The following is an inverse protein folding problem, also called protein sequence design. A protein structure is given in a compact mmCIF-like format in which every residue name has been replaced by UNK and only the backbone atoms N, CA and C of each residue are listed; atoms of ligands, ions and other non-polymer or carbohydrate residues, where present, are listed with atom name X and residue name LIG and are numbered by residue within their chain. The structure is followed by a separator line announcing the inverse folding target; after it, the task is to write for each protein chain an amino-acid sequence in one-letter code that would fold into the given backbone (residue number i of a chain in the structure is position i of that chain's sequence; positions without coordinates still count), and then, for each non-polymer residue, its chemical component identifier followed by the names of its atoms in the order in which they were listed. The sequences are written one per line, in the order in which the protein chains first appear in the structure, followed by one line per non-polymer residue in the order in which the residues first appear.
data_IF_926195260463
#
_entry.id   IF_926195260463
#
_cell.length_a   1.000
_cell.length_b   1.000
_cell.length_c   1.000
_cell.angle_alpha   90.00
_cell.angle_beta   90.00
_cell.angle_gamma   90.00
#
_symmetry.space_group_name_H-M   'P 1'
#
loop_
_entity.id
_entity.type
_entity.pdbx_description
1 polymer ?
#
# COMPACT_ATOMS: atom_id res chain seq x y z
N UNK A 1 -12.74 -4.03 -6.02
CA UNK A 1 -12.30 -3.16 -6.74
C UNK A 1 -11.20 -3.53 -7.36
N UNK A 2 -10.46 -3.32 -8.05
CA UNK A 2 -9.35 -3.58 -8.77
C UNK A 2 -8.79 -2.74 -9.83
N UNK A 3 -6.89 -2.70 -10.18
CA UNK A 3 -6.95 -2.35 -10.96
C UNK A 3 -6.07 -0.54 -10.66
N UNK A 4 -6.04 0.35 -10.96
CA UNK A 4 -6.29 1.39 -10.42
C UNK A 4 -5.62 2.64 -11.32
N UNK A 5 -5.39 4.04 -10.98
CA UNK A 5 -4.39 4.54 -11.45
C UNK A 5 -3.05 4.91 -10.84
N UNK A 6 -2.35 4.21 -10.22
CA UNK A 6 -0.95 4.14 -9.47
C UNK A 6 0.06 3.24 -10.59
N UNK A 7 1.45 3.40 -10.09
CA UNK A 7 2.48 2.72 -10.49
C UNK A 7 2.29 1.08 -10.20
N UNK A 8 1.50 0.65 -8.76
CA UNK A 8 1.05 -0.55 -8.70
C UNK A 8 -0.11 -1.34 -9.45
N UNK A 9 -0.43 -0.71 -10.43
CA UNK A 9 -1.56 -0.93 -11.29
C UNK A 9 -1.23 -3.01 -11.50
N UNK A 10 -0.42 -3.61 -11.80
CA UNK A 10 0.38 -5.00 -12.04
C UNK A 10 -0.02 -5.40 -10.93
N UNK A 11 0.22 -5.15 -9.82
CA UNK A 11 0.40 -5.83 -8.29
C UNK A 11 -1.40 -5.90 -7.95
N UNK A 12 -1.96 -5.14 -8.39
CA UNK A 12 -3.46 -5.18 -8.12
C UNK A 12 -4.13 -6.21 -8.52
N UNK A 13 -3.59 -6.28 -10.03
CA UNK A 13 -4.03 -7.47 -11.16
C UNK A 13 -3.89 -8.77 -10.33
N UNK A 14 -2.25 -8.69 -9.65
CA UNK A 14 -2.33 -10.41 -9.32
C UNK A 14 -2.59 -10.60 -8.07
N UNK A 15 -2.94 -9.62 -7.53
CA UNK A 15 -3.72 -9.83 -5.33
C UNK A 15 -5.04 -10.13 -6.16
N UNK A 16 -5.33 -9.84 -6.92
CA UNK A 16 -7.09 -9.93 -7.18
C UNK A 16 -6.98 -11.05 -7.90
N UNK A 17 -6.68 -11.35 -8.70
CA UNK A 17 -6.55 -13.07 -9.44
C UNK A 17 -6.28 -13.78 -8.40
N UNK A 18 -5.51 -13.58 -7.18
CA UNK A 18 -5.07 -14.84 -6.34
C UNK A 18 -5.98 -15.00 -5.70
N UNK A 19 -6.55 -13.92 -5.37
CA UNK A 19 -7.60 -13.17 -4.16
C UNK A 19 -9.27 -14.34 -4.90
N UNK A 20 -9.59 -13.82 -6.15
CA UNK A 20 -10.68 -14.80 -6.73
C UNK A 20 -10.64 -16.30 -6.68
N UNK A 21 -9.22 -16.54 -6.94
CA UNK A 21 -9.14 -18.37 -6.74
C UNK A 21 -9.60 -19.04 -5.53
N UNK A 22 -9.49 -17.76 -4.43
CA UNK A 22 -9.84 -18.77 -2.82
C UNK A 22 -10.84 -17.88 -2.53
N UNK A 23 -11.72 -17.27 -2.73
CA UNK A 23 -12.75 -16.51 -2.28
C UNK A 23 -14.13 -17.75 -2.05
N UNK A 24 -14.65 -17.69 -1.10
CA UNK A 24 -15.91 -18.51 -1.27
C UNK A 24 -16.96 -18.09 -1.64
N UNK A 25 -17.75 -18.79 -3.18
CA UNK A 25 -18.04 -18.38 -4.09
C UNK A 25 -19.61 -19.00 -3.67
N UNK A 26 -19.97 -19.68 -3.07
CA UNK A 26 -20.91 -19.94 -2.92
C UNK A 26 -21.85 -19.43 -1.51
N UNK A 27 -20.58 -18.33 -0.68
CA UNK A 27 -21.08 -17.12 0.58
C UNK A 27 -21.31 -16.09 0.11
N UNK A 28 -20.45 -15.40 -1.20
CA UNK A 28 -20.17 -14.23 -1.99
C UNK A 28 -20.83 -13.88 -2.91
N UNK A 29 -21.87 -13.08 -3.61
CA UNK A 29 -22.17 -12.94 -4.77
C UNK A 29 -21.01 -12.00 -4.99
N UNK A 30 -20.17 -11.75 -6.37
CA UNK A 30 -18.75 -10.99 -6.72
C UNK A 30 -19.26 -9.92 -8.12
N UNK A 31 -19.15 -8.81 -7.37
CA UNK A 31 -19.09 -7.97 -8.37
C UNK A 31 -18.19 -7.19 -8.58
N UNK A 32 -17.27 -7.66 -9.73
CA UNK A 32 -16.00 -6.79 -9.97
C UNK A 32 -15.98 -5.73 -10.53
N UNK A 33 -15.03 -4.76 -10.24
CA UNK A 33 -15.41 -3.39 -10.78
C UNK A 33 -13.44 -3.00 -11.00
N UNK A 34 -13.38 -3.03 -12.27
CA UNK A 34 -11.68 -2.59 -12.54
C UNK A 34 -11.50 -1.19 -12.60
N UNK A 35 -10.82 -0.49 -12.58
CA UNK A 35 -9.90 0.63 -13.11
C UNK A 35 -8.99 0.63 -13.93
N UNK A 36 -9.02 1.05 -14.83
CA UNK A 36 -8.10 1.02 -16.20
C UNK A 36 -6.76 1.76 -15.29
N UNK A 37 -5.65 1.61 -15.94
CA UNK A 37 -4.70 2.66 -16.26
C UNK A 37 -4.67 4.10 -16.07
N UNK A 38 -5.59 4.65 -17.04
CA UNK A 38 -6.32 5.68 -17.12
C UNK A 38 -7.58 6.44 -15.98
N UNK A 39 -7.42 5.24 -15.18
CA UNK A 39 -8.66 5.76 -14.27
C UNK A 39 -10.06 5.71 -14.51
N UNK A 40 -10.27 4.72 -15.39
CA UNK A 40 -12.04 4.35 -16.11
C UNK A 40 -12.06 3.64 -15.11
N UNK A 41 -13.58 3.59 -14.90
CA UNK A 41 -14.01 2.59 -14.26
C UNK A 41 -15.59 1.80 -15.02
N UNK A 42 -15.17 0.33 -14.66
CA UNK A 42 -15.96 -0.46 -15.37
C UNK A 42 -15.95 -1.90 -14.30
N UNK A 43 -17.65 -2.20 -14.79
CA UNK A 43 -18.08 -3.45 -14.61
C UNK A 43 -17.58 -4.56 -15.07
N UNK A 44 -16.92 -5.79 -14.81
CA UNK A 44 -15.93 -7.14 -15.55
C UNK A 44 -16.79 -8.09 -15.07
N UNK A 45 -17.16 -9.00 -15.75
CA UNK A 45 -17.94 -10.27 -15.58
C UNK A 45 -17.32 -11.12 -16.60
N UNK A 46 -15.94 -10.99 -16.59
CA UNK A 46 -15.64 -12.32 -17.97
C UNK A 46 -14.50 -12.90 -16.97
N UNK A 47 -13.88 -13.93 -17.55
CA UNK A 47 -13.30 -14.64 -17.04
C UNK A 47 -11.96 -14.21 -16.28
N UNK A 48 -11.62 -14.78 -14.94
CA UNK A 48 -10.62 -13.93 -14.39
C UNK A 48 -9.35 -14.34 -14.75
N UNK A 49 -9.04 -14.85 -15.57
CA UNK A 49 -7.32 -15.17 -16.17
C UNK A 49 -7.46 -13.94 -17.00
N UNK A 50 -8.09 -13.11 -17.41
CA UNK A 50 -8.13 -11.84 -18.14
C UNK A 50 -7.91 -11.08 -17.43
N UNK A 51 -8.18 -11.43 -15.89
CA UNK A 51 -7.48 -9.60 -15.07
C UNK A 51 -5.92 -9.86 -14.72
N UNK A 52 -5.45 -11.13 -15.28
CA UNK A 52 -3.65 -11.89 -14.60
C UNK A 52 -3.05 -11.42 -15.95
N UNK A 53 -3.37 -11.52 -16.93
CA UNK A 53 -3.39 -11.07 -18.47
C UNK A 53 -3.32 -9.93 -18.76
N UNK A 54 -3.83 -8.76 -18.04
CA UNK A 54 -4.16 -7.24 -18.10
C UNK A 54 -5.15 -6.99 -19.66
N UNK A 55 -5.84 -8.06 -19.99
CA UNK A 55 -7.36 -7.90 -21.23
C UNK A 55 -8.77 -8.00 -20.91
N UNK A 56 -8.30 -7.42 -20.03
CA UNK A 56 -9.66 -7.53 -18.96
C UNK A 56 -10.54 -6.10 -19.45
N UNK A 57 -9.73 -5.27 -19.85
CA UNK A 57 -10.39 -3.51 -20.29
C UNK A 57 -10.61 -3.86 -21.94
N UNK A 58 -10.10 -4.55 -22.62
CA UNK A 58 -10.64 -4.89 -24.20
C UNK A 58 -11.79 -5.20 -24.57
N UNK A 59 -12.73 -5.63 -23.70
CA UNK A 59 -14.63 -6.38 -24.48
C UNK A 59 -15.10 -4.98 -23.83
N UNK A 60 -15.89 -5.23 -24.46
CA UNK A 60 -17.75 -4.37 -24.44
C UNK A 60 -17.81 -3.71 -22.59
N UNK A 61 -17.32 -3.16 -21.81
CA UNK A 61 -17.85 -2.79 -20.54
C UNK A 61 -18.58 -1.47 -20.09
N UNK A 62 -19.05 -2.16 -19.08
CA UNK A 62 -20.43 -1.10 -18.93
C UNK A 62 -19.53 0.37 -17.91
N UNK A 63 -19.72 1.17 -17.82
CA UNK A 63 -19.29 1.66 -16.91
C UNK A 63 -19.57 2.09 -16.03
N UNK A 64 -19.40 2.29 -14.20
CA UNK A 64 -19.56 2.27 -13.43
C UNK A 64 -18.99 3.34 -12.14
N UNK A 65 -20.55 3.49 -12.06
CA UNK A 65 -20.05 4.88 -10.43
C UNK A 65 -20.26 3.92 -9.35
N UNK A 66 -19.28 4.32 -8.34
CA UNK A 66 -20.11 4.67 -7.17
C UNK A 66 -20.74 5.93 -6.60
N UNK A 67 -22.04 5.82 -6.27
CA UNK A 67 -22.91 6.92 -5.79
C UNK A 67 -22.39 7.46 -4.36
N UNK A 68 -21.53 8.43 -4.24
CA UNK A 68 -21.69 9.17 -3.14
C UNK A 68 -23.08 8.88 -2.21
N UNK A 69 -24.18 9.12 -2.28
CA UNK A 69 -25.85 9.52 -1.88
C UNK A 69 -25.58 8.18 -1.18
N UNK A 70 -25.98 7.93 -0.11
CA UNK A 70 -25.81 6.81 1.46
C UNK A 70 -27.62 6.31 0.75
N UNK A 71 -28.70 7.04 0.03
CA UNK A 71 -29.76 6.38 0.00
C UNK A 71 -29.73 5.44 -1.48
N UNK A 72 -28.82 5.39 -1.98
CA UNK A 72 -28.35 4.66 -3.42
C UNK A 72 -27.83 3.24 -2.82
N UNK A 73 -26.84 3.49 -1.91
CA UNK A 73 -26.40 2.61 -1.29
C UNK A 73 -25.82 1.24 -1.94
N UNK A 74 -24.80 1.73 -3.34
CA UNK A 74 -24.66 0.79 -4.37
C UNK A 74 -23.58 1.17 -5.83
N UNK A 75 -23.99 0.88 -6.63
CA UNK A 75 -23.54 1.52 -7.97
C UNK A 75 -24.53 1.87 -9.00
N UNK A 76 -24.00 2.64 -9.69
CA UNK A 76 -24.74 2.88 -10.65
C UNK A 76 -23.82 2.62 -12.37
N UNK A 77 -24.27 0.95 -13.35
CA UNK A 77 -23.88 1.14 -14.09
C UNK A 77 -24.93 1.77 -15.08
N UNK A 78 -24.13 2.17 -16.06
CA UNK A 78 -24.28 2.89 -17.13
C UNK A 78 -24.09 2.68 -18.88
N UNK A 79 -25.24 2.53 -19.30
CA UNK A 79 -25.23 1.43 -20.30
C UNK A 79 -26.24 2.94 -21.42
N UNK A 80 -26.51 2.61 -23.03
CA UNK A 80 -27.15 3.17 -24.02
C UNK A 80 -28.58 2.97 -23.53
N UNK A 81 -28.93 2.17 -23.03
CA UNK A 81 -30.34 1.66 -22.47
C UNK A 81 -31.18 2.37 -20.91
N UNK A 82 -29.76 3.15 -20.41
CA UNK A 82 -30.56 3.65 -19.37
C UNK A 82 -29.10 3.72 -17.80
N UNK A 83 -29.70 3.85 -16.96
CA UNK A 83 -28.56 3.67 -15.57
C UNK A 83 -29.37 2.70 -15.01
N UNK A 84 -28.41 1.33 -14.47
CA UNK A 84 -28.81 0.32 -13.41
C UNK A 84 -28.53 0.64 -12.38
N UNK A 85 -29.35 0.59 -11.12
CA UNK A 85 -28.53 0.59 -10.26
C UNK A 85 -28.38 -0.69 -9.43
N UNK A 86 -27.47 -0.87 -8.70
CA UNK A 86 -26.87 -2.18 -8.38
C UNK A 86 -26.45 -2.29 -6.71
N UNK A 87 -27.44 -2.23 -5.76
CA UNK A 87 -27.35 -2.67 -4.65
C UNK A 87 -25.68 -3.22 -4.11
N UNK A 88 -24.89 -3.30 -2.99
CA UNK A 88 -23.88 -3.93 -2.72
C UNK A 88 -23.35 -3.48 -1.09
N UNK A 89 -23.50 -5.05 -0.65
CA UNK A 89 -23.41 -4.67 0.92
C UNK A 89 -22.09 -4.50 1.80
N UNK A 90 -21.25 -4.69 0.69
CA UNK A 90 -20.11 -4.46 1.23
C UNK A 90 -18.70 -4.35 -0.03
N UNK A 91 -17.64 -3.25 0.46
CA UNK A 91 -16.69 -3.14 -0.82
C UNK A 91 -15.54 -3.49 -0.21
N UNK A 92 -14.97 -4.45 -1.14
CA UNK A 92 -13.66 -4.58 -0.94
C UNK A 92 -12.29 -4.23 -2.01
N UNK A 93 -11.88 -3.08 -1.53
CA UNK A 93 -10.80 -2.66 -2.41
C UNK A 93 -9.46 -3.53 -2.69
N UNK A 94 -8.78 -4.16 -3.56
CA UNK A 94 -7.80 -4.83 -3.84
C UNK A 94 -6.83 -3.87 -4.98
N UNK A 95 -6.67 -2.69 -4.47
CA UNK A 95 -5.99 -1.66 -4.88
C UNK A 95 -4.85 -1.36 -4.11
N UNK A 96 -3.93 -1.24 -4.85
CA UNK A 96 -2.37 -0.78 -4.65
C UNK A 96 -1.62 0.58 -4.67
N UNK A 97 -1.07 1.41 -3.65
CA UNK A 97 -0.42 2.93 -3.99
C UNK A 97 -1.68 3.77 -3.95
N UNK A 98 -1.32 4.79 -4.49
CA UNK A 98 -2.10 6.04 -4.73
C UNK A 98 -3.51 5.52 -5.30
N UNK A 99 -3.90 6.46 -4.34
CA UNK A 99 -5.46 6.16 -4.63
C UNK A 99 -6.35 4.74 -4.38
N UNK A 100 -5.32 3.99 -4.05
CA UNK A 100 -5.67 2.89 -3.66
C UNK A 100 -5.56 2.24 -1.68
N UNK A 101 -4.72 2.90 -1.30
CA UNK A 101 -4.50 2.89 -0.03
C UNK A 101 -3.97 3.76 0.92
N UNK A 102 -3.75 5.15 -0.18
CA UNK A 102 -3.81 6.35 1.02
C UNK A 102 -5.17 7.29 1.27
N UNK A 103 -6.21 6.90 1.48
CA UNK A 103 -7.38 7.89 1.98
C UNK A 103 -8.24 7.65 0.79
N UNK A 104 -8.00 7.75 -0.28
CA UNK A 104 -8.63 8.68 -1.21
C UNK A 104 -10.08 8.17 -1.56
N UNK A 105 -9.71 6.19 -2.19
CA UNK A 105 -10.71 5.50 -2.72
C UNK A 105 -11.73 5.08 -0.91
N UNK A 106 -11.04 5.21 0.02
CA UNK A 106 -11.33 4.70 1.65
C UNK A 106 -12.49 6.13 1.51
N UNK A 107 -12.58 7.36 1.32
CA UNK A 107 -13.05 8.25 1.86
C UNK A 107 -13.93 8.39 0.68
N UNK A 108 -14.39 7.67 -0.49
CA UNK A 108 -15.42 7.95 -1.51
C UNK A 108 -16.17 6.61 -0.49
N UNK A 109 -15.89 5.47 -0.58
CA UNK A 109 -16.33 4.08 0.05
C UNK A 109 -17.48 4.84 1.17
N UNK A 110 -16.51 5.85 2.30
CA UNK A 110 -17.46 6.14 3.72
C UNK A 110 -18.55 6.75 3.63
N UNK A 111 -18.59 7.90 2.54
CA UNK A 111 -19.69 9.03 1.96
C UNK A 111 -20.88 8.01 1.81
N UNK A 112 -20.69 6.88 0.99
CA UNK A 112 -21.71 5.82 0.88
C UNK A 112 -22.83 5.48 1.96
N UNK A 113 -22.08 5.37 3.06
CA UNK A 113 -22.00 4.31 3.81
C UNK A 113 -22.21 2.81 3.69
N UNK A 114 -21.61 2.57 2.51
CA UNK A 114 -21.57 1.12 2.29
C UNK A 114 -20.13 0.28 2.99
N UNK A 115 -20.32 -0.83 3.76
CA UNK A 115 -19.21 -1.36 4.73
C UNK A 115 -17.64 -1.56 4.12
N UNK A 116 -16.88 -0.67 3.92
CA UNK A 116 -15.42 -1.07 3.54
C UNK A 116 -14.77 -2.08 4.34
N UNK A 117 -14.23 -3.35 3.48
CA UNK A 117 -13.10 -3.93 4.19
C UNK A 117 -12.17 -3.79 4.24
N UNK A 118 -11.26 -3.21 5.14
CA UNK A 118 -9.77 -2.97 5.21
C UNK A 118 -9.78 -1.24 6.63
N UNK A 119 -8.67 -0.80 6.13
CA UNK A 119 -8.39 0.54 6.69
C UNK A 119 -9.45 1.48 6.37
N UNK A 120 -9.75 2.55 7.67
CA UNK A 120 -10.51 3.81 7.06
C UNK A 120 -9.58 4.64 6.95
N UNK A 121 -10.34 5.90 6.17
CA UNK A 121 -9.89 7.25 4.90
C UNK A 121 -8.44 8.19 6.23
N UNK A 122 -9.10 7.82 7.07
CA UNK A 122 -7.82 8.55 8.15
C UNK A 122 -6.40 7.89 8.39
N UNK A 123 -6.69 6.34 8.90
CA UNK A 123 -5.62 5.54 8.81
C UNK A 123 -4.89 5.09 7.96
N UNK A 124 -5.39 4.97 6.66
CA UNK A 124 -4.86 5.05 4.81
C UNK A 124 -4.05 6.07 5.06
N UNK A 125 -4.87 7.14 5.25
CA UNK A 125 -3.55 8.61 4.41
C UNK A 125 -2.66 8.41 5.70
N UNK A 126 -2.63 8.06 6.65
CA UNK A 126 -1.53 7.95 7.69
C UNK A 126 -0.54 7.47 7.59
N UNK A 127 -0.78 6.10 7.24
CA UNK A 127 0.08 4.69 6.95
C UNK A 127 0.91 5.17 5.55
N UNK A 128 -0.17 5.56 5.00
CA UNK A 128 1.30 5.88 3.63
C UNK A 128 1.68 7.08 3.59
N UNK A 129 1.81 8.13 4.60
CA UNK A 129 2.85 8.79 4.26
C UNK A 129 4.00 8.70 5.63
N UNK A 130 4.82 8.33 4.95
CA UNK A 130 6.14 7.34 6.11
C UNK A 130 6.49 8.49 7.28
N UNK A 131 6.60 9.99 6.68
CA UNK A 131 6.93 10.78 8.18
C UNK A 131 5.68 11.15 8.83
N UNK A 132 4.57 10.93 8.73
CA UNK A 132 3.37 11.23 9.72
C UNK A 132 3.32 9.96 10.46
N UNK A 133 3.63 8.47 10.13
CA UNK A 133 3.44 7.11 10.90
C UNK A 133 4.71 7.12 11.86
N UNK A 134 5.92 8.06 11.34
CA UNK A 134 7.00 7.59 11.78
C UNK A 134 6.47 8.52 13.12
N UNK A 135 6.25 9.64 13.10
CA UNK A 135 6.25 10.77 13.76
C UNK A 135 5.19 10.04 15.39
N UNK A 136 3.85 9.46 14.29
CA UNK A 136 3.16 9.43 15.55
C UNK A 136 3.48 8.05 16.57
N UNK A 137 3.97 7.13 15.66
CA UNK A 137 4.48 5.92 16.03
C UNK A 137 5.34 5.97 17.50
N UNK A 138 5.96 7.00 16.84
CA UNK A 138 7.71 7.27 17.64
C UNK A 138 7.06 8.47 18.93
N UNK A 139 5.66 9.17 18.64
CA UNK A 139 5.08 9.55 20.31
C UNK A 139 4.91 8.65 20.94
N UNK A 140 4.04 7.40 20.64
CA UNK A 140 3.70 5.96 21.10
C UNK A 140 5.34 5.37 21.96
N UNK A 141 6.17 5.67 21.59
CA UNK A 141 7.38 5.10 22.66
C UNK A 141 7.90 3.71 21.51
N UNK A 142 7.79 4.19 20.36
CA UNK A 142 8.33 3.20 19.17
C UNK A 142 9.33 3.64 18.16
N UNK A 143 10.37 2.93 18.29
CA UNK A 143 11.79 3.69 17.69
C UNK A 143 11.83 3.42 16.34
N UNK A 144 11.96 4.79 15.61
CA UNK A 144 12.06 4.87 14.33
C UNK A 144 13.33 5.60 13.73
N UNK A 145 13.96 5.25 12.09
CA UNK A 145 15.00 5.86 11.65
C UNK A 145 14.95 7.29 11.84
N UNK A 146 16.32 7.99 12.05
CA UNK A 146 16.21 9.40 12.05
C UNK A 146 15.94 9.72 10.47
N UNK A 147 15.50 10.94 10.17
CA UNK A 147 15.04 11.32 8.95
C UNK A 147 14.78 12.94 8.54
N UNK A 148 14.95 13.40 7.23
CA UNK A 148 14.81 14.82 6.67
C UNK A 148 13.92 14.53 6.15
N UNK A 149 12.74 15.36 5.96
CA UNK A 149 12.19 15.49 4.87
C UNK A 149 12.32 16.63 3.59
N UNK A 150 12.63 16.48 2.75
CA UNK A 150 12.31 17.40 1.49
C UNK A 150 11.06 17.76 0.98
N UNK A 151 10.58 18.86 0.30
CA UNK A 151 9.90 19.79 -0.36
C UNK A 151 10.08 19.84 -1.35
N UNK A 152 10.91 19.90 -1.70
CA UNK A 152 11.78 20.54 -3.18
C UNK A 152 13.20 20.16 -3.21
N UNK A 153 13.67 20.30 -4.88
CA UNK A 153 14.71 20.17 -5.06
C UNK A 153 16.10 21.25 -4.27
N UNK A 154 15.55 22.12 -3.90
CA UNK A 154 16.29 23.10 -3.38
C UNK A 154 16.53 23.36 -1.71
N UNK A 155 15.10 22.76 -1.42
CA UNK A 155 15.93 22.07 0.14
C UNK A 155 16.83 21.37 0.56
N UNK A 156 17.40 20.39 -0.29
CA UNK A 156 18.44 19.62 -0.60
C UNK A 156 19.69 20.35 -0.13
N UNK A 157 19.62 21.55 -0.17
CA UNK A 157 21.23 22.56 0.03
C UNK A 157 20.49 23.33 1.04
N UNK A 158 19.32 23.63 1.75
CA UNK A 158 18.77 24.26 2.54
C UNK A 158 19.36 23.40 3.76
N UNK A 159 18.89 22.27 3.93
CA UNK A 159 19.36 21.15 4.64
C UNK A 159 20.31 20.24 4.89
N UNK A 160 21.37 20.84 4.13
CA UNK A 160 22.71 19.84 4.05
C UNK A 160 23.06 19.47 5.32
N UNK A 161 23.30 20.50 6.11
CA UNK A 161 23.98 20.65 7.82
C UNK A 161 23.16 20.17 8.45
N UNK A 162 21.77 19.47 8.06
CA UNK A 162 20.93 18.39 9.23
C UNK A 162 21.12 16.98 8.27
N UNK A 163 21.22 16.84 7.20
CA UNK A 163 21.57 15.53 5.94
C UNK A 163 22.57 15.20 6.86
N UNK A 164 24.10 16.03 6.71
CA UNK A 164 25.68 15.45 7.19
C UNK A 164 25.38 14.80 9.00
N UNK A 165 24.53 15.09 9.01
CA UNK A 165 24.41 14.65 10.83
C UNK A 165 23.67 12.78 10.76
N UNK A 166 23.32 12.76 9.70
CA UNK A 166 22.96 11.43 9.60
C UNK A 166 23.67 9.90 9.26
N UNK A 167 23.74 8.93 9.68
CA UNK A 167 25.36 8.10 9.43
C UNK A 167 25.06 7.10 8.52
N UNK A 168 25.54 7.25 7.51
CA UNK A 168 25.35 6.53 6.38
C UNK A 168 25.51 5.00 6.74
N UNK A 169 24.52 3.98 6.30
CA UNK A 169 24.12 4.04 4.62
C UNK A 169 22.33 4.73 4.79
N UNK A 170 22.31 5.67 3.99
CA UNK A 170 20.80 6.26 4.08
C UNK A 170 20.04 5.71 2.91
N UNK A 171 18.67 5.81 3.09
CA UNK A 171 17.65 5.34 1.99
C UNK A 171 17.49 6.73 1.84
N UNK A 172 17.14 7.03 0.44
CA UNK A 172 15.89 7.88 0.02
C UNK A 172 14.75 7.48 -1.02
N UNK A 173 13.62 8.08 -0.17
CA UNK A 173 12.61 7.87 -0.71
C UNK A 173 11.44 8.91 -0.56
N UNK A 174 10.42 8.53 -2.15
CA UNK A 174 9.46 9.00 -1.79
C UNK A 174 8.53 9.12 -0.64
N UNK A 175 7.88 10.22 -0.59
CA UNK A 175 6.83 10.31 0.79
C UNK A 175 6.24 9.23 0.94
N UNK A 176 5.12 9.25 0.13
CA UNK A 176 3.88 8.30 -0.21
C UNK A 176 3.61 7.26 -1.41
N UNK A 177 4.85 6.54 -1.69
CA UNK A 177 5.12 5.81 -2.88
C UNK A 177 5.24 3.99 -2.18
N UNK A 178 4.34 3.28 -2.59
CA UNK A 178 4.61 1.89 -2.03
C UNK A 178 5.21 1.00 -2.69
N UNK A 179 5.49 -0.06 -2.69
CA UNK A 179 6.28 -1.10 -3.21
C UNK A 179 7.88 -1.14 -3.79
N UNK A 180 8.54 0.07 -3.20
CA UNK A 180 9.63 0.24 -2.48
C UNK A 180 9.74 0.67 -4.02
N UNK A 181 9.18 1.40 -4.99
CA UNK A 181 9.28 2.48 -5.87
C UNK A 181 10.02 3.65 -5.57
N UNK A 182 10.99 3.81 -6.63
CA UNK A 182 11.75 5.09 -6.18
C UNK A 182 12.30 5.79 -4.89
N UNK A 183 12.96 4.12 -4.57
CA UNK A 183 13.69 4.23 -3.12
C UNK A 183 15.16 3.64 -3.73
N UNK A 184 16.36 4.37 -3.38
CA UNK A 184 17.68 4.36 -3.62
C UNK A 184 18.02 4.08 -1.67
N UNK A 185 19.36 3.17 -2.03
CA UNK A 185 20.20 2.99 -0.67
C UNK A 185 21.20 3.89 -0.85
N UNK A 186 21.68 4.38 -0.28
CA UNK A 186 23.41 5.53 -0.80
C UNK A 186 24.25 5.42 0.70
N UNK A 187 25.27 4.68 -0.32
CA UNK A 187 26.60 4.64 1.11
C UNK A 187 27.61 5.86 1.09
N UNK A 188 27.52 7.05 0.12
CA UNK A 188 28.23 8.04 0.24
C UNK A 188 27.37 9.01 -0.34
N UNK A 189 27.75 10.49 -0.03
CA UNK A 189 26.89 11.66 -0.42
C UNK A 189 26.78 12.13 -1.64
N UNK A 190 28.29 11.77 -2.22
CA UNK A 190 27.69 12.03 -3.99
C UNK A 190 26.63 11.20 -4.55
N UNK A 191 26.16 10.71 -4.16
CA UNK A 191 24.96 9.49 -4.72
C UNK A 191 23.61 10.18 -4.19
N UNK A 192 23.65 11.27 -3.59
CA UNK A 192 22.62 11.62 -2.47
C UNK A 192 21.56 12.49 -3.77
N UNK A 193 21.94 13.42 -4.79
CA UNK A 193 21.44 14.57 -5.23
C UNK A 193 20.97 13.69 -6.00
N UNK A 194 21.52 12.32 -6.80
CA UNK A 194 20.82 11.92 -7.95
C UNK A 194 19.91 11.07 -7.20
N UNK A 195 19.81 10.46 -6.19
CA UNK A 195 18.49 9.29 -5.13
C UNK A 195 17.49 10.84 -4.89
N UNK A 196 17.87 11.55 -4.69
CA UNK A 196 16.85 12.75 -4.12
C UNK A 196 15.86 12.83 -5.56
N UNK A 197 16.61 13.13 -6.85
CA UNK A 197 16.13 13.54 -8.11
C UNK A 197 15.25 12.23 -8.51
N UNK A 198 15.92 11.00 -8.13
CA UNK A 198 15.22 10.40 -8.46
C UNK A 198 13.74 9.96 -8.13
N UNK A 199 13.79 9.93 -6.93
CA UNK A 199 12.67 10.13 -5.46
C UNK A 199 11.29 10.94 -6.38
N UNK A 200 12.00 12.06 -6.51
CA UNK A 200 10.96 13.32 -6.70
C UNK A 200 10.20 12.33 -8.23
N UNK A 201 10.40 11.93 -9.05
CA UNK A 201 9.63 11.51 -10.33
C UNK A 201 8.58 10.81 -9.43
N UNK A 202 8.29 10.25 -8.62
CA UNK A 202 7.33 9.45 -8.04
C UNK A 202 6.73 10.14 -6.77
N UNK A 203 6.97 11.07 -6.17
CA UNK A 203 6.08 12.20 -5.11
C UNK A 203 6.91 13.19 -5.22
N UNK A 204 6.14 14.37 -4.56
CA UNK A 204 5.78 15.81 -4.66
C UNK A 204 7.17 16.06 -3.35
N UNK A 205 7.02 15.23 -2.40
CA UNK A 205 8.27 15.07 -1.14
C UNK A 205 8.71 13.75 -1.23
N UNK A 206 10.10 14.07 -0.54
CA UNK A 206 10.91 12.94 -0.50
C UNK A 206 11.66 12.75 1.29
N UNK A 207 11.95 11.56 1.34
CA UNK A 207 12.21 11.67 2.79
C UNK A 207 13.66 10.37 2.48
N UNK A 208 14.42 11.33 3.34
CA UNK A 208 15.94 10.33 3.83
C UNK A 208 15.72 10.41 5.33
N UNK A 209 16.75 8.69 5.37
CA UNK A 209 16.63 8.17 6.20
C UNK A 209 18.06 7.32 6.70
N UNK A 210 18.35 7.21 7.61
CA UNK A 210 19.30 6.07 8.25
C UNK A 210 18.56 4.90 8.35
N UNK A 211 19.80 3.82 7.71
CA UNK A 211 19.68 2.80 7.38
C UNK A 211 19.46 2.00 8.63
N UNK A 212 19.00 1.22 9.23
CA UNK A 212 18.91 0.48 10.23
C UNK A 212 19.26 -0.76 10.06
N UNK A 213 20.60 -1.14 10.75
CA UNK A 213 21.08 -2.19 10.72
C UNK A 213 20.28 -3.45 11.03
N UNK A 214 20.25 -4.25 10.46
CA UNK A 214 19.50 -5.70 10.74
C UNK A 214 19.02 -6.64 9.91
N UNK A 215 18.22 -7.01 9.42
CA UNK A 215 17.07 -7.77 9.20
C UNK A 215 15.50 -7.48 9.25
N UNK A 216 14.86 -7.74 8.07
CA UNK A 216 13.64 -7.31 7.93
C UNK A 216 12.62 -8.51 8.36
N UNK A 217 11.77 -8.03 9.51
CA UNK A 217 10.44 -9.07 9.85
C UNK A 217 9.33 -8.47 9.52
N UNK A 218 8.30 -9.24 9.30
CA UNK A 218 6.35 -9.33 8.64
C UNK A 218 5.97 -9.38 10.10
N UNK A 219 5.02 -8.84 10.29
CA UNK A 219 3.67 -9.07 11.16
C UNK A 219 2.22 -8.57 10.92
N UNK A 220 1.64 -9.67 10.39
CA UNK A 220 0.01 -9.65 10.15
C UNK A 220 -0.77 -9.26 10.83
N UNK A 221 -1.59 -8.36 10.96
CA UNK A 221 -2.44 -7.80 11.86
C UNK A 221 -4.11 -7.74 11.17
N UNK A 222 -5.28 -8.30 11.85
CA UNK A 222 -6.46 -8.30 11.44
C UNK A 222 -7.37 -7.65 12.67
N UNK A 223 -8.49 -7.03 12.41
CA UNK A 223 -9.60 -7.23 13.41
C UNK A 223 -9.44 -5.39 13.98
N UNK A 224 -10.50 -5.04 15.00
CA UNK A 224 -10.69 -3.61 15.35
C UNK A 224 -10.77 -4.22 16.71
N UNK A 225 -11.47 -4.28 17.86
CA UNK A 225 -11.54 -4.42 18.55
C UNK A 225 -10.42 -5.60 19.42
N UNK A 226 -10.80 -6.73 18.98
CA UNK A 226 -10.01 -8.25 18.98
C UNK A 226 -9.33 -8.32 17.80
N UNK A 227 -7.71 -8.39 18.38
CA UNK A 227 -6.76 -8.18 16.81
C UNK A 227 -6.74 -10.30 17.24
N UNK A 228 -6.09 -10.50 15.91
CA UNK A 228 -5.49 -11.34 15.59
C UNK A 228 -4.51 -10.81 14.81
N UNK A 229 -3.34 -11.44 15.21
CA UNK A 229 -2.13 -11.19 15.27
C UNK A 229 -1.42 -12.67 14.46
N UNK A 230 -0.78 -12.42 13.46
CA UNK A 230 -0.15 -14.01 12.66
C UNK A 230 1.31 -14.22 13.19
N UNK A 231 1.98 -15.10 12.95
CA UNK A 231 3.10 -15.54 12.64
C UNK A 231 4.41 -14.28 12.57
N UNK A 232 5.43 -14.11 12.80
CA UNK A 232 6.26 -13.09 12.47
C UNK A 232 7.01 -14.15 11.23
N UNK A 233 7.12 -13.33 10.08
CA UNK A 233 7.81 -13.61 8.96
C UNK A 233 8.94 -12.84 8.58
N UNK A 234 10.27 -13.38 8.18
CA UNK A 234 11.32 -12.67 7.86
C UNK A 234 11.69 -13.34 6.39
N UNK A 235 12.07 -11.76 5.89
CA UNK A 235 12.43 -11.77 4.42
C UNK A 235 14.57 -11.80 4.83
N UNK A 236 14.93 -13.00 4.18
CA UNK A 236 16.10 -12.97 4.15
C UNK A 236 16.70 -12.22 2.52
N UNK A 237 17.55 -10.95 2.31
CA UNK A 237 18.17 -10.86 0.97
C UNK A 237 19.45 -11.19 0.99
N UNK A 238 19.70 -11.99 0.27
CA UNK A 238 21.04 -12.13 -0.61
C UNK A 238 22.14 -11.06 -0.95
N UNK A 239 21.19 -10.18 -1.41
CA UNK A 239 21.97 -8.71 -1.84
C UNK A 239 20.67 -7.73 -1.50
N UNK A 240 21.57 -6.09 -1.34
CA UNK A 240 21.03 -5.11 -1.62
C UNK A 240 19.87 -4.63 -0.24
N UNK A 241 18.64 -4.03 -0.85
CA UNK A 241 17.75 -4.21 0.19
C UNK A 241 16.37 -5.21 -1.15
N UNK A 242 15.11 -5.08 -0.24
CA UNK A 242 13.96 -5.72 -0.30
C UNK A 242 12.99 -4.84 -1.47
N UNK A 243 13.76 -4.62 -2.69
CA UNK A 243 13.39 -3.91 -3.65
C UNK A 243 11.71 -4.11 -4.39
N UNK A 244 11.63 -3.34 -5.53
CA UNK A 244 10.11 -4.20 -6.32
C UNK A 244 10.39 -5.53 -6.62
N UNK A 245 11.72 -5.74 -7.52
CA UNK A 245 11.37 -6.84 -7.96
C UNK A 245 11.84 -7.95 -6.80
N UNK A 246 12.55 -7.53 -6.41
CA UNK A 246 12.48 -9.04 -4.73
C UNK A 246 11.12 -9.01 -4.33
N UNK A 247 10.30 -8.01 -4.07
CA UNK A 247 8.99 -8.28 -3.66
C UNK A 247 7.94 -9.32 -4.18
N UNK A 248 8.22 -9.03 -5.64
CA UNK A 248 7.40 -9.49 -6.45
C UNK A 248 7.63 -10.84 -7.42
N UNK A 249 9.42 -11.03 -7.40
CA UNK A 249 10.09 -12.14 -7.91
C UNK A 249 10.45 -13.28 -7.03
N UNK A 250 10.39 -12.60 -6.13
CA UNK A 250 11.72 -13.77 -5.11
C UNK A 250 13.10 -14.04 -5.35
N UNK A 251 13.12 -13.94 -6.29
CA UNK A 251 14.44 -14.03 -7.09
C UNK A 251 15.74 -14.18 -6.17
N UNK A 252 16.28 -13.52 -5.48
CA UNK A 252 17.13 -13.60 -4.76
C UNK A 252 16.63 -13.31 -3.13
N UNK A 253 15.57 -13.20 -2.55
CA UNK A 253 15.01 -13.12 -1.15
C UNK A 253 14.55 -14.20 -1.11
N UNK A 254 14.27 -15.16 0.37
CA UNK A 254 13.09 -15.77 0.64
C UNK A 254 13.03 -15.50 2.12
N UNK A 255 11.18 -15.53 2.02
CA UNK A 255 10.66 -15.51 3.14
C UNK A 255 10.79 -17.05 3.75
N UNK A 256 10.87 -16.94 5.57
CA UNK A 256 10.69 -17.65 6.19
C UNK A 256 9.78 -17.46 7.43
N UNK A 257 8.77 -18.26 7.49
CA UNK A 257 7.29 -18.49 8.04
C UNK A 257 7.81 -19.79 8.98
N UNK A 258 7.75 -19.86 10.45
CA UNK A 258 8.15 -18.07 11.00
C UNK A 258 9.60 -17.98 11.36
N UNK A 259 9.76 -16.93 11.26
CA UNK A 259 10.53 -16.43 11.44
C UNK A 259 11.83 -16.91 12.13
N UNK A 260 13.28 -16.88 11.77
CA UNK A 260 13.74 -17.47 12.56
C UNK A 260 14.46 -16.69 13.93
N UNK A 261 13.53 -16.42 15.20
CA UNK A 261 13.76 -15.75 15.99
C UNK A 261 13.27 -16.65 16.80
N UNK A 262 13.68 -16.38 18.13
CA UNK A 262 13.20 -17.10 19.53
C UNK A 262 11.93 -16.82 19.94
N UNK A 263 10.87 -16.99 20.33
CA UNK A 263 9.62 -17.24 21.07
C UNK A 263 9.67 -15.61 21.99
N UNK A 264 10.56 -15.43 22.46
CA UNK A 264 10.31 -14.17 23.38
C UNK A 264 10.43 -12.63 22.29
N UNK A 265 11.63 -13.10 21.24
CA UNK A 265 11.50 -11.56 20.26
C UNK A 265 10.06 -11.90 19.40
N UNK A 266 9.92 -12.91 18.88
CA UNK A 266 8.52 -13.24 18.51
C UNK A 266 7.40 -12.83 19.00
N UNK A 267 7.40 -12.67 20.53
CA UNK A 267 6.24 -11.67 21.15
C UNK A 267 6.07 -10.60 21.41
N UNK A 268 7.36 -9.92 21.31
CA UNK A 268 7.94 -8.31 21.21
C UNK A 268 7.32 -7.82 20.16
N UNK A 269 7.51 -8.53 19.12
CA UNK A 269 7.44 -7.91 17.81
C UNK A 269 5.74 -7.78 17.71
N UNK A 270 5.45 -9.28 18.00
CA UNK A 270 3.87 -9.02 18.19
C UNK A 270 3.13 -7.86 18.64
N UNK A 271 3.78 -7.84 19.98
CA UNK A 271 3.43 -6.42 21.11
C UNK A 271 3.68 -5.50 20.59
N UNK A 272 4.52 -5.21 19.77
CA UNK A 272 5.37 -3.53 19.23
C UNK A 272 4.13 -3.44 17.61
N UNK A 273 3.92 -4.69 17.21
CA UNK A 273 2.92 -4.69 15.89
C UNK A 273 1.70 -4.06 16.31
N UNK A 274 0.97 -4.58 17.04
CA UNK A 274 -0.19 -4.40 18.05
C UNK A 274 -0.19 -2.79 18.19
N UNK A 275 0.77 -2.57 19.30
CA UNK A 275 0.55 -0.94 19.62
C UNK A 275 0.67 -0.09 18.00
N UNK A 276 1.81 0.02 17.23
CA UNK A 276 1.62 0.58 15.99
C UNK A 276 0.20 0.83 15.32
N UNK A 277 -0.44 -0.26 15.29
CA UNK A 277 -1.88 -1.11 14.88
C UNK A 277 -2.63 -0.17 15.38
N UNK A 278 -2.95 -0.06 16.52
CA UNK A 278 -3.96 0.67 17.38
C UNK A 278 -3.22 2.63 17.34
N UNK A 279 -1.95 2.79 17.34
CA UNK A 279 -1.90 4.19 17.25
C UNK A 279 -2.06 4.72 16.31
N UNK A 280 -1.64 4.12 15.00
CA UNK A 280 -2.24 4.50 13.70
C UNK A 280 -3.69 4.56 13.34
N UNK A 281 -4.31 3.69 14.24
CA UNK A 281 -6.04 3.86 13.73
C UNK A 281 -6.59 2.62 12.89
N UNK A 282 -5.64 1.67 12.56
CA UNK A 282 -5.83 0.83 11.46
C UNK A 282 -6.67 -0.23 12.10
#
# INVERSE_FOLDING_TARGET
IFGGHSSEYSVSLESTYSLLQHINKDKYHLYLIGITHLGKWYHFDGPIEQIIQDTWWQNNLLEVVISPDPQKHGLLEISKQGIKHIYIDAIFPILHGKNGEDGTIQGLIQMTQIPLIGCDTLSSALCMDKAKAHNIVEHAGIRVPQSIVLNSLQELKEKEPLITQLSFPLFVKPMKAGSSYGISKITTYSELENAVCYAFTYDNQVIIEEAILGFEVGCAIIGFDKLIVGRVDEIELSHGFFDFNEKYTLQTSKIHMPARIDQEMEKKIQETAKIIYRTLGC
#
